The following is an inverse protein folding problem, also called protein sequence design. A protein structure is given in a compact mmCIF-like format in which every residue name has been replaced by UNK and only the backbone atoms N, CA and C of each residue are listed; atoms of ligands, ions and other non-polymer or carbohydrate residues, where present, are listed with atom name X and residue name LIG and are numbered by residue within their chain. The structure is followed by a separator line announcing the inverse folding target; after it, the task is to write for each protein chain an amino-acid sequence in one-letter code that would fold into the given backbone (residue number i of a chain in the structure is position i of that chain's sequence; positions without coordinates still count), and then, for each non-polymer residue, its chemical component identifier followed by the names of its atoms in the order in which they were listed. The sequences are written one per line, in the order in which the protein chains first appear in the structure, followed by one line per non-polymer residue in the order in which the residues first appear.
data_IF_701226852067
#
_entry.id   IF_701226852067
#
_cell.length_a   1.000
_cell.length_b   1.000
_cell.length_c   1.000
_cell.angle_alpha   90.00
_cell.angle_beta   90.00
_cell.angle_gamma   90.00
#
_symmetry.space_group_name_H-M   'P 1'
#
loop_
_entity.id
_entity.type
_entity.pdbx_description
1 polymer ?
#
# COMPACT_ATOMS: atom_id res chain seq x y z
N UNK A 1 54.55 -19.67 35.97
CA UNK A 1 54.63 -18.64 35.08
C UNK A 1 53.68 -19.22 34.31
N UNK A 2 52.81 -20.83 34.35
CA UNK A 2 51.88 -20.52 32.66
C UNK A 2 50.82 -20.09 32.91
N UNK A 3 49.99 -19.10 33.81
CA UNK A 3 48.79 -18.66 34.66
C UNK A 3 48.67 -17.10 33.79
N UNK A 4 50.12 -16.75 33.82
CA UNK A 4 49.74 -15.12 33.80
C UNK A 4 49.61 -15.15 31.94
N UNK A 5 50.36 -16.08 31.35
CA UNK A 5 50.30 -15.76 29.53
C UNK A 5 48.52 -16.06 29.26
N UNK A 6 48.02 -17.04 30.23
CA UNK A 6 46.56 -17.56 29.55
C UNK A 6 45.53 -16.82 29.72
N UNK A 7 45.58 -15.40 30.93
CA UNK A 7 44.99 -14.24 30.85
C UNK A 7 45.59 -13.20 30.20
N UNK A 8 46.78 -13.12 29.57
CA UNK A 8 46.99 -12.18 28.54
C UNK A 8 46.33 -12.25 27.50
N UNK A 9 46.61 -13.63 27.02
CA UNK A 9 45.87 -13.99 25.56
C UNK A 9 44.21 -14.01 25.79
N UNK A 10 43.78 -14.01 26.55
CA UNK A 10 42.58 -13.92 26.68
C UNK A 10 41.86 -12.38 26.73
N UNK A 11 42.35 -11.44 27.43
CA UNK A 11 42.52 -10.15 27.46
C UNK A 11 42.83 -9.57 25.87
N UNK A 12 44.07 -10.00 25.40
CA UNK A 12 44.28 -9.68 24.01
C UNK A 12 43.00 -10.08 22.54
N UNK A 13 42.28 -11.00 23.26
CA UNK A 13 41.18 -11.47 22.52
C UNK A 13 40.35 -10.91 22.30
N UNK A 14 39.61 -10.56 23.88
CA UNK A 14 38.74 -9.96 24.18
C UNK A 14 38.79 -7.93 23.24
N UNK A 15 40.01 -7.47 23.52
CA UNK A 15 40.64 -6.58 23.46
C UNK A 15 40.48 -6.10 21.64
N UNK A 16 40.96 -7.66 20.95
CA UNK A 16 40.48 -7.67 19.52
C UNK A 16 39.68 -7.54 19.25
N UNK A 17 38.44 -8.54 20.22
CA UNK A 17 36.77 -8.50 19.37
C UNK A 17 36.26 -7.17 19.92
N UNK A 18 36.68 -6.25 21.20
CA UNK A 18 36.01 -4.64 21.12
C UNK A 18 36.39 -4.24 20.28
N UNK A 19 37.58 -3.95 19.57
CA UNK A 19 38.15 -3.33 18.83
C UNK A 19 37.58 -3.68 17.13
N UNK A 20 37.26 -4.96 17.01
CA UNK A 20 36.69 -5.61 15.55
C UNK A 20 35.12 -5.14 15.46
N UNK A 21 34.24 -5.32 17.07
CA UNK A 21 32.92 -4.73 17.17
C UNK A 21 32.99 -3.07 16.82
N UNK A 22 33.98 -2.50 16.90
CA UNK A 22 34.02 -0.83 16.83
C UNK A 22 34.06 -0.57 15.40
N UNK A 23 35.13 -0.91 15.05
CA UNK A 23 35.29 -0.70 13.84
C UNK A 23 34.35 -1.04 12.39
N UNK A 24 33.38 -2.36 12.85
CA UNK A 24 32.26 -2.79 12.22
C UNK A 24 31.50 -2.00 12.49
N UNK A 25 30.89 -1.54 13.82
CA UNK A 25 30.03 -0.28 13.95
C UNK A 25 30.30 1.37 13.61
N UNK A 26 32.07 1.59 13.62
CA UNK A 26 32.23 2.79 12.71
C UNK A 26 32.02 2.75 11.39
N UNK A 27 31.82 1.47 10.59
CA UNK A 27 31.89 1.40 9.23
C UNK A 27 30.52 1.51 9.29
N UNK A 28 29.34 0.94 9.67
CA UNK A 28 28.11 1.12 9.69
C UNK A 28 27.69 2.02 9.74
N UNK A 29 28.45 3.21 10.40
CA UNK A 29 28.06 4.82 10.48
C UNK A 29 28.62 5.73 8.91
N UNK A 30 29.82 5.38 8.07
CA UNK A 30 30.38 5.29 6.69
C UNK A 30 29.02 5.41 5.73
N UNK A 31 28.39 6.73 5.42
CA UNK A 31 27.61 6.50 4.38
C UNK A 31 28.30 6.72 2.95
N UNK A 32 27.54 5.82 2.36
CA UNK A 32 27.62 5.53 0.80
C UNK A 32 27.46 6.53 -0.09
N UNK A 33 28.06 7.26 -0.88
CA UNK A 33 27.25 8.16 -1.87
C UNK A 33 27.42 7.14 -3.49
N UNK A 34 26.31 7.11 -3.60
CA UNK A 34 26.20 6.40 -5.02
C UNK A 34 27.27 7.32 -6.22
N UNK A 35 27.16 8.02 -5.91
CA UNK A 35 28.30 8.93 -7.23
C UNK A 35 29.96 8.56 -7.28
N UNK A 36 30.03 7.42 -6.17
CA UNK A 36 31.56 7.23 -5.95
C UNK A 36 32.20 5.90 -6.51
N UNK A 37 30.20 5.46 -6.77
CA UNK A 37 30.77 4.26 -7.40
C UNK A 37 30.14 4.09 -9.16
N UNK A 38 30.41 5.57 -9.54
CA UNK A 38 30.07 6.19 -10.91
C UNK A 38 29.06 6.62 -11.07
N UNK A 39 27.82 6.84 -10.42
CA UNK A 39 26.77 7.23 -10.77
C UNK A 39 26.46 8.73 -11.17
N UNK A 40 26.35 8.80 -12.25
CA UNK A 40 25.86 10.65 -13.07
C UNK A 40 24.79 11.56 -12.41
N UNK A 41 23.64 10.72 -12.16
CA UNK A 41 22.59 11.53 -11.99
C UNK A 41 22.00 12.55 -12.99
N UNK A 42 22.20 12.45 -14.11
CA UNK A 42 22.04 13.60 -15.15
C UNK A 42 20.81 13.34 -16.22
N UNK A 43 19.94 12.46 -15.65
CA UNK A 43 18.88 12.02 -16.43
C UNK A 43 19.12 11.46 -17.85
N UNK A 44 20.45 11.22 -18.04
CA UNK A 44 20.86 10.76 -19.45
C UNK A 44 21.93 9.19 -19.57
N UNK A 45 22.79 9.21 -18.43
CA UNK A 45 23.47 8.00 -18.49
C UNK A 45 22.61 6.99 -17.52
N UNK A 46 23.33 5.96 -17.69
CA UNK A 46 22.64 4.35 -17.64
C UNK A 46 22.89 4.46 -15.72
N UNK A 47 22.57 4.53 -14.43
CA UNK A 47 23.44 4.45 -13.56
C UNK A 47 23.37 3.54 -12.82
N UNK A 48 22.44 2.39 -13.32
CA UNK A 48 21.92 0.94 -12.64
C UNK A 48 23.04 0.35 -12.44
N UNK A 49 24.03 0.15 -12.88
CA UNK A 49 25.24 -0.59 -12.32
C UNK A 49 26.59 0.23 -11.71
N UNK A 50 26.17 1.49 -11.85
CA UNK A 50 26.90 1.83 -10.73
C UNK A 50 26.08 1.65 -9.27
N UNK A 51 24.79 2.38 -9.16
CA UNK A 51 23.62 2.13 -7.95
C UNK A 51 23.95 0.49 -7.18
N UNK A 52 24.21 -0.56 -8.39
CA UNK A 52 23.75 -1.98 -8.05
C UNK A 52 25.17 -2.22 -6.90
N UNK A 53 26.24 -1.70 -7.59
CA UNK A 53 27.81 -1.37 -6.93
C UNK A 53 27.48 -1.06 -6.08
N UNK A 54 26.96 -0.34 -5.19
CA UNK A 54 26.80 0.65 -4.13
C UNK A 54 25.77 -0.15 -2.98
N UNK A 55 24.68 -0.43 -3.84
CA UNK A 55 24.23 -1.69 -3.27
C UNK A 55 25.13 -2.80 -2.35
N UNK A 56 25.87 -3.41 -3.25
CA UNK A 56 26.22 -4.87 -3.08
C UNK A 56 27.34 -4.20 -1.79
N UNK A 57 27.75 -2.97 -2.03
CA UNK A 57 28.78 -2.82 -0.88
C UNK A 57 28.31 -2.77 0.10
N UNK A 58 26.74 -1.75 0.19
CA UNK A 58 26.32 -1.02 1.12
C UNK A 58 25.67 -2.07 2.28
N UNK A 59 25.73 -3.17 2.01
CA UNK A 59 25.31 -4.49 3.49
C UNK A 59 26.09 -4.02 4.55
N UNK A 60 24.85 -3.55 5.54
CA UNK A 60 25.25 -3.02 6.92
C UNK A 60 25.14 -1.88 6.58
N UNK A 61 24.98 -0.63 5.98
CA UNK A 61 25.40 0.76 5.66
C UNK A 61 24.27 1.41 5.01
N UNK A 62 24.79 2.92 5.40
CA UNK A 62 23.31 3.80 4.78
C UNK A 62 24.13 4.09 3.29
N UNK A 63 23.04 3.71 2.30
CA UNK A 63 23.02 4.80 0.84
C UNK A 63 22.73 5.89 0.65
N UNK A 64 23.44 7.23 0.14
CA UNK A 64 23.16 8.44 -0.33
C UNK A 64 23.43 8.21 -1.92
N UNK A 65 21.80 9.25 -1.77
CA UNK A 65 21.38 9.43 -3.59
C UNK A 65 21.80 11.37 -3.17
N UNK A 66 22.72 11.94 -3.93
CA UNK A 66 22.92 12.90 -4.10
C UNK A 66 21.67 13.86 -4.86
N UNK A 67 21.33 15.08 -5.22
CA UNK A 67 20.10 15.61 -5.94
C UNK A 67 20.55 15.01 -7.24
N UNK A 68 20.01 14.68 -8.24
CA UNK A 68 19.88 14.11 -9.53
C UNK A 68 18.46 13.54 -10.12
N UNK A 69 18.83 13.19 -11.64
CA UNK A 69 18.07 12.30 -11.92
C UNK A 69 18.51 11.08 -12.53
N UNK A 70 18.53 9.50 -11.88
CA UNK A 70 18.95 8.46 -12.01
C UNK A 70 18.91 7.30 -12.58
N UNK A 71 18.82 7.25 -13.74
CA UNK A 71 18.07 6.43 -14.96
C UNK A 71 18.27 5.08 -14.13
N UNK A 72 17.44 4.10 -14.62
CA UNK A 72 17.89 2.34 -14.01
C UNK A 72 17.25 1.90 -15.55
N UNK A 73 17.46 0.74 -15.94
CA UNK A 73 17.14 -0.06 -16.77
C UNK A 73 16.92 -1.30 -16.66
N UNK A 74 17.62 -2.11 -15.09
CA UNK A 74 17.24 -3.07 -14.62
C UNK A 74 16.77 -2.77 -12.99
N UNK A 75 16.13 -3.84 -12.53
CA UNK A 75 15.33 -3.96 -11.12
C UNK A 75 16.69 -3.70 -9.71
N UNK A 76 16.65 -2.89 -8.93
CA UNK A 76 17.73 -2.81 -7.73
C UNK A 76 17.53 -3.61 -6.74
N UNK A 77 18.27 -4.75 -6.43
CA UNK A 77 18.52 -5.40 -5.21
C UNK A 77 18.72 -4.51 -3.80
N UNK A 78 17.75 -4.50 -2.95
CA UNK A 78 18.04 -3.48 -2.07
C UNK A 78 18.28 -5.00 -0.49
N UNK A 79 19.11 -5.34 0.06
CA UNK A 79 19.12 -5.89 0.93
C UNK A 79 18.98 -5.96 2.64
N UNK A 80 18.72 -6.94 3.62
CA UNK A 80 18.57 -6.42 4.97
C UNK A 80 20.06 -5.26 5.49
N UNK A 81 19.64 -4.95 6.40
CA UNK A 81 20.79 -3.95 6.99
C UNK A 81 21.02 -2.78 6.15
N UNK A 82 20.45 -2.21 5.50
CA UNK A 82 20.33 -1.27 4.55
C UNK A 82 19.68 0.15 4.26
N UNK A 83 20.17 1.31 4.48
CA UNK A 83 18.90 2.45 4.54
C UNK A 83 19.58 3.77 3.24
N UNK A 84 18.23 3.50 2.50
CA UNK A 84 18.36 4.31 1.03
C UNK A 84 17.87 5.28 1.83
N UNK A 85 18.36 6.51 1.36
CA UNK A 85 17.89 8.03 1.30
C UNK A 85 18.23 8.72 0.22
N UNK A 86 17.90 9.66 -0.26
CA UNK A 86 17.91 10.72 -1.07
C UNK A 86 17.92 12.42 -0.27
N UNK A 87 18.42 13.37 -1.50
CA UNK A 87 18.26 14.82 -1.42
C UNK A 87 17.47 15.13 -2.74
N UNK A 88 16.23 15.16 -3.18
CA UNK A 88 15.46 15.26 -4.36
C UNK A 88 15.81 14.36 -5.44
N UNK A 89 16.26 13.18 -4.63
CA UNK A 89 16.85 12.14 -5.84
C UNK A 89 15.65 11.74 -6.77
N UNK A 90 15.87 11.43 -7.80
CA UNK A 90 14.62 11.06 -8.99
C UNK A 90 15.51 9.44 -9.17
N UNK A 91 14.78 8.64 -8.72
CA UNK A 91 15.54 7.20 -9.53
C UNK A 91 14.37 6.97 -10.56
N UNK A 92 14.67 6.65 -12.07
CA UNK A 92 13.55 6.97 -12.72
C UNK A 92 13.74 5.26 -13.84
N UNK A 93 12.80 4.85 -14.32
CA UNK A 93 12.91 3.80 -15.20
C UNK A 93 12.94 3.93 -16.30
N UNK A 94 14.05 3.47 -17.30
CA UNK A 94 14.63 3.57 -18.61
C UNK A 94 14.36 2.62 -19.71
N UNK A 95 14.11 1.59 -19.09
CA UNK A 95 13.44 0.47 -19.57
C UNK A 95 12.38 -0.51 -19.05
N UNK A 96 11.65 -1.16 -19.53
CA UNK A 96 10.47 -2.13 -19.05
C UNK A 96 11.00 -2.49 -17.76
N UNK A 97 10.29 -2.85 -16.55
CA UNK A 97 10.60 -3.66 -15.60
C UNK A 97 9.56 -4.14 -14.68
N UNK A 98 9.96 -5.08 -14.09
CA UNK A 98 8.78 -5.77 -13.39
C UNK A 98 8.95 -5.07 -11.86
N UNK A 99 9.89 -4.94 -10.97
CA UNK A 99 9.66 -4.29 -10.05
C UNK A 99 11.37 -3.06 -10.09
N UNK A 100 10.83 -1.58 -10.04
CA UNK A 100 12.36 -1.27 -9.32
C UNK A 100 13.14 -1.23 -8.68
N UNK A 101 12.68 -1.70 -7.36
CA UNK A 101 13.43 -2.05 -6.23
C UNK A 101 12.61 -3.45 -5.48
N UNK A 102 13.85 -4.35 -5.55
CA UNK A 102 13.49 -5.59 -5.01
C UNK A 102 14.10 -5.53 -3.54
N UNK A 103 12.67 -5.64 -2.48
CA UNK A 103 13.31 -5.43 -1.11
C UNK A 103 13.25 -7.12 -0.33
N UNK A 104 14.28 -7.13 0.14
CA UNK A 104 14.56 -8.79 0.94
C UNK A 104 15.45 -8.44 1.82
N UNK A 105 15.25 -9.08 3.23
CA UNK A 105 15.99 -9.20 4.03
C UNK A 105 15.22 -8.40 5.08
N UNK A 106 15.99 -8.22 6.41
CA UNK A 106 15.76 -7.53 7.27
C UNK A 106 16.12 -6.06 7.71
N UNK A 107 15.81 -5.49 8.38
CA UNK A 107 16.05 -3.86 9.28
C UNK A 107 16.30 -2.64 7.56
N UNK A 108 15.41 -2.99 7.02
CA UNK A 108 15.68 -2.27 5.53
C UNK A 108 14.69 -0.31 5.57
N UNK A 109 15.44 -0.01 5.38
CA UNK A 109 14.68 2.23 5.75
C UNK A 109 14.86 2.12 4.27
N UNK A 110 13.90 3.07 3.61
CA UNK A 110 14.09 3.67 2.55
C UNK A 110 13.15 4.91 2.22
N UNK A 111 13.97 6.11 2.32
CA UNK A 111 13.72 7.35 2.85
C UNK A 111 13.75 8.69 1.90
N UNK A 112 13.11 9.74 1.44
CA UNK A 112 13.44 10.69 0.64
C UNK A 112 13.88 10.78 -0.54
N UNK A 113 13.49 9.47 -1.23
CA UNK A 113 13.24 9.59 -3.20
C UNK A 113 12.46 9.78 -3.64
N UNK A 114 12.99 9.72 -5.11
CA UNK A 114 11.46 10.28 -5.92
C UNK A 114 11.92 8.61 -6.51
N UNK A 115 10.97 7.65 -6.66
CA UNK A 115 10.53 7.22 -7.77
C UNK A 115 10.03 7.13 -8.84
N UNK A 116 10.08 7.12 -9.72
CA UNK A 116 9.31 7.68 -11.05
C UNK A 116 9.18 5.86 -12.31
N UNK A 117 8.30 5.64 -12.53
CA UNK A 117 8.21 4.45 -13.65
C UNK A 117 8.10 4.76 -14.44
N UNK A 118 8.14 5.65 -14.83
CA UNK A 118 8.06 6.38 -16.59
C UNK A 118 7.19 5.93 -17.88
N UNK A 119 6.21 5.39 -16.85
CA UNK A 119 5.19 4.40 -17.21
C UNK A 119 5.64 3.31 -18.42
N UNK A 120 6.96 2.77 -18.14
CA UNK A 120 7.93 1.73 -18.51
C UNK A 120 8.10 0.69 -17.16
N UNK A 121 7.54 1.04 -15.93
CA UNK A 121 7.97 0.23 -14.95
C UNK A 121 6.55 -0.39 -14.06
N UNK A 122 6.24 -1.69 -13.94
CA UNK A 122 5.07 -2.43 -13.67
C UNK A 122 4.47 -2.11 -11.92
N UNK A 123 5.98 -1.78 -11.44
CA UNK A 123 6.02 -1.75 -9.55
C UNK A 123 7.05 -1.09 -9.31
N UNK A 124 6.86 0.17 -8.26
CA UNK A 124 7.62 0.58 -7.50
C UNK A 124 8.50 -0.30 -6.77
N UNK A 125 8.20 -0.51 -5.62
CA UNK A 125 8.49 -1.49 -4.79
C UNK A 125 7.86 -2.96 -4.61
N UNK A 126 8.50 -3.99 -4.69
CA UNK A 126 8.12 -5.58 -3.84
C UNK A 126 8.87 -5.98 -2.55
N UNK A 127 8.05 -6.07 -2.24
CA UNK A 127 8.91 -6.56 0.01
C UNK A 127 8.24 -7.63 -0.51
N UNK A 128 9.42 -8.66 -0.37
CA UNK A 128 9.78 -10.35 -0.53
C UNK A 128 8.84 -11.18 0.60
N UNK A 129 8.87 -12.04 0.25
CA UNK A 129 8.61 -13.03 1.55
C UNK A 129 9.77 -13.44 2.12
N UNK A 130 9.64 -13.16 3.57
CA UNK A 130 10.61 -13.16 5.24
C UNK A 130 11.26 -11.92 4.87
N UNK A 131 10.75 -10.68 4.31
CA UNK A 131 11.63 -9.64 4.84
C UNK A 131 10.49 -8.83 5.99
N UNK A 132 11.15 -8.31 7.05
CA UNK A 132 11.00 -8.32 8.34
C UNK A 132 11.37 -6.98 8.48
N UNK A 133 10.73 -6.28 9.47
CA UNK A 133 11.32 -4.63 9.96
C UNK A 133 11.94 -3.62 9.02
N UNK A 134 10.62 -3.30 8.18
CA UNK A 134 11.05 -2.63 6.60
C UNK A 134 10.30 -1.13 6.97
N UNK A 135 11.25 -0.46 6.58
CA UNK A 135 11.00 1.57 6.52
C UNK A 135 10.39 1.87 5.58
N UNK A 136 9.45 2.50 5.16
CA UNK A 136 9.39 3.08 4.23
C UNK A 136 8.55 4.47 3.70
N UNK A 137 9.18 5.78 3.88
CA UNK A 137 9.29 6.89 4.46
C UNK A 137 9.67 8.17 3.95
N UNK A 138 8.67 9.24 4.15
CA UNK A 138 8.60 10.51 2.83
C UNK A 138 9.07 10.15 1.24
N UNK A 139 8.77 9.24 0.82
CA UNK A 139 8.96 8.82 -0.52
C UNK A 139 7.63 9.49 -1.86
N UNK A 140 8.31 9.75 -2.77
CA UNK A 140 7.59 10.05 -3.85
C UNK A 140 7.27 9.14 -5.00
N UNK A 141 5.78 7.96 -4.81
CA UNK A 141 6.18 6.87 -5.59
C UNK A 141 5.57 7.03 -6.79
N UNK A 142 5.85 7.54 -7.76
CA UNK A 142 4.44 8.03 -9.29
C UNK A 142 5.05 6.95 -11.07
N UNK A 143 3.92 7.52 -11.55
CA UNK A 143 4.08 6.98 -13.06
C UNK A 143 4.10 5.79 -12.98
N UNK A 144 3.73 4.45 -12.91
CA UNK A 144 3.63 2.95 -13.15
C UNK A 144 2.12 2.94 -13.68
N UNK A 145 2.40 1.77 -14.72
CA UNK A 145 2.01 1.04 -15.62
C UNK A 145 2.20 -0.54 -15.88
N UNK A 146 0.95 -0.96 -16.61
CA UNK A 146 2.05 -2.40 -17.39
C UNK A 146 2.45 -2.08 -18.52
N UNK A 147 4.37 -2.46 -18.71
CA UNK A 147 5.29 -2.26 -19.49
C UNK A 147 4.56 -2.83 -21.22
N UNK A 148 5.88 -2.63 -21.59
CA UNK A 148 5.74 -3.00 -23.34
C UNK A 148 5.76 -4.35 -23.41
N UNK A 149 6.66 -4.87 -22.63
CA UNK A 149 7.14 -6.60 -22.22
C UNK A 149 5.92 -7.38 -22.17
N UNK A 150 5.95 -7.90 -23.10
CA UNK A 150 4.30 -9.56 -22.97
C UNK A 150 4.26 -9.89 -21.66
N UNK A 151 5.53 -10.51 -21.43
CA UNK A 151 5.01 -11.01 -19.72
C UNK A 151 4.83 -10.35 -18.95
N UNK A 152 5.28 -8.89 -19.10
CA UNK A 152 4.44 -7.94 -17.70
C UNK A 152 2.94 -7.30 -17.91
N UNK A 153 2.93 -7.10 -19.40
CA UNK A 153 1.59 -6.47 -20.14
C UNK A 153 0.89 -6.76 -19.66
N UNK A 154 0.60 -7.67 -18.82
CA UNK A 154 -0.61 -8.30 -18.57
C UNK A 154 -0.71 -8.36 -16.91
N UNK A 155 0.01 -8.28 -16.17
CA UNK A 155 0.34 -8.23 -15.12
C UNK A 155 -0.14 -7.07 -14.38
N UNK A 156 -0.85 -6.95 -13.04
CA UNK A 156 -1.26 -5.89 -12.12
C UNK A 156 0.04 -4.89 -11.59
N UNK A 157 -0.34 -3.92 -12.29
CA UNK A 157 0.53 -2.69 -11.97
C UNK A 157 0.10 -2.24 -10.56
N UNK A 158 1.47 -2.25 -9.72
CA UNK A 158 1.25 -1.53 -7.95
C UNK A 158 2.17 -0.61 -7.79
N UNK A 159 1.90 0.30 -6.98
CA UNK A 159 2.62 1.34 -5.99
C UNK A 159 3.66 0.38 -5.66
N UNK A 160 3.63 0.09 -4.53
CA UNK A 160 4.17 -0.99 -3.70
C UNK A 160 3.21 -2.64 -3.32
N UNK A 161 4.50 -3.30 -3.45
CA UNK A 161 3.67 -5.14 -3.67
C UNK A 161 4.43 -5.20 -2.22
N UNK A 162 3.51 -6.00 -1.18
CA UNK A 162 4.05 -6.55 0.36
C UNK A 162 3.86 -7.89 -0.17
N UNK A 163 4.41 -8.85 -0.34
CA UNK A 163 4.06 -10.80 -0.42
C UNK A 163 3.89 -10.92 0.61
N UNK A 164 3.42 -11.93 0.96
CA UNK A 164 2.85 -13.20 1.70
C UNK A 164 4.02 -13.36 2.47
N UNK A 165 4.39 -13.33 3.99
CA UNK A 165 5.08 -14.20 5.06
C UNK A 165 6.16 -13.15 5.08
N UNK A 166 5.76 -11.52 5.06
CA UNK A 166 6.52 -10.51 5.59
C UNK A 166 6.00 -9.87 6.79
N UNK A 167 7.04 -9.32 7.78
CA UNK A 167 6.27 -8.76 8.80
C UNK A 167 6.69 -7.28 9.16
N UNK A 168 6.35 -6.77 10.13
CA UNK A 168 6.46 -5.38 10.50
C UNK A 168 7.08 -4.48 9.61
N UNK A 169 6.14 -4.32 8.86
CA UNK A 169 6.36 -3.60 7.50
C UNK A 169 5.36 -2.24 8.04
N UNK A 170 6.28 -0.64 7.63
CA UNK A 170 5.90 0.51 8.19
C UNK A 170 6.33 1.10 7.03
N UNK A 171 4.89 1.75 6.35
CA UNK A 171 4.76 3.01 5.25
C UNK A 171 4.34 4.23 5.56
N UNK A 172 4.96 5.16 5.72
CA UNK A 172 4.68 6.46 6.51
C UNK A 172 4.99 7.59 5.93
N UNK A 173 3.92 8.72 5.54
CA UNK A 173 4.23 9.69 5.23
C UNK A 173 4.79 9.90 3.74
N UNK A 174 4.07 9.13 2.50
CA UNK A 174 4.36 8.75 1.22
C UNK A 174 3.73 9.69 0.43
N UNK A 175 3.88 9.63 -0.67
CA UNK A 175 2.83 10.59 -1.68
C UNK A 175 2.91 9.07 -3.11
N UNK A 176 1.83 8.30 -3.18
CA UNK A 176 1.90 7.27 -3.69
C UNK A 176 0.88 7.86 -5.13
N UNK A 177 1.30 8.02 -6.40
CA UNK A 177 0.76 8.79 -7.38
C UNK A 177 0.62 8.16 -8.91
N UNK A 178 -0.34 8.15 -9.73
CA UNK A 178 -0.65 8.02 -11.19
C UNK A 178 -0.27 6.06 -10.89
N UNK A 179 -0.61 5.57 -10.72
CA UNK A 179 -1.17 4.16 -10.80
C UNK A 179 -1.94 3.33 -11.53
N UNK A 180 -1.76 3.31 -12.62
CA UNK A 180 -2.42 3.29 -13.85
C UNK A 180 -2.08 1.76 -14.61
N UNK A 181 -3.65 1.37 -14.69
CA UNK A 181 -3.35 -0.42 -15.55
C UNK A 181 -3.86 0.36 -16.76
N UNK A 182 -3.32 -0.46 -18.15
CA UNK A 182 -3.59 0.00 -19.69
C UNK A 182 -3.77 -1.35 -19.99
N UNK A 183 -3.89 -2.25 -19.84
CA UNK A 183 -4.07 -3.58 -20.16
C UNK A 183 -4.92 -4.52 -19.13
N UNK A 184 -6.04 -5.29 -19.95
CA UNK A 184 -6.54 -6.02 -18.93
C UNK A 184 -5.42 -7.32 -18.61
N UNK A 185 -5.39 -7.66 -17.28
CA UNK A 185 -4.42 -8.92 -16.41
C UNK A 185 -5.17 -10.14 -17.44
N UNK A 186 -4.00 -10.88 -16.99
CA UNK A 186 -4.21 -12.31 -17.11
C UNK A 186 -5.17 -13.01 -16.37
N UNK A 187 -5.91 -13.81 -17.30
CA UNK A 187 -7.03 -14.68 -16.01
C UNK A 187 -8.30 -14.01 -15.83
N UNK A 188 -8.21 -12.65 -16.21
CA UNK A 188 -9.43 -11.29 -15.99
C UNK A 188 -9.57 -10.57 -17.09
N UNK A 189 -10.69 -10.75 -17.64
CA UNK A 189 -10.74 -9.59 -19.05
C UNK A 189 -11.06 -7.98 -18.68
N UNK A 190 -10.32 -7.80 -17.56
CA UNK A 190 -10.64 -6.09 -16.88
C UNK A 190 -9.14 -5.42 -16.23
N UNK A 191 -9.19 -4.20 -15.92
CA UNK A 191 -8.01 -3.56 -15.68
C UNK A 191 -8.17 -3.23 -14.39
N UNK A 192 -6.70 -3.79 -14.00
CA UNK A 192 -6.30 -3.47 -12.47
C UNK A 192 -5.02 -3.20 -11.84
N UNK A 193 -5.25 -1.91 -10.96
CA UNK A 193 -4.22 -1.44 -10.29
C UNK A 193 -4.32 -0.87 -9.00
N UNK A 194 -3.34 -1.09 -8.41
CA UNK A 194 -3.39 -0.97 -6.59
C UNK A 194 -2.25 0.45 -6.73
N UNK A 195 -2.71 0.91 -5.34
CA UNK A 195 -1.42 2.28 -4.59
C UNK A 195 -1.00 1.21 -4.04
N UNK A 196 -1.40 -0.02 -2.98
CA UNK A 196 -0.54 -0.76 -2.49
C UNK A 196 -1.07 -2.02 -2.27
N UNK A 197 -0.64 -3.26 -2.72
CA UNK A 197 -1.07 -4.82 -2.80
C UNK A 197 -0.24 -5.33 -1.59
N UNK A 198 -1.17 -6.18 -1.05
CA UNK A 198 -0.75 -7.33 0.34
C UNK A 198 -1.70 -8.50 -0.08
N UNK A 199 -0.90 -9.44 -0.66
CA UNK A 199 -1.29 -10.66 -0.75
C UNK A 199 -0.29 -11.84 -1.51
N UNK A 200 -0.50 -12.96 -1.01
CA UNK A 200 0.46 -14.18 -1.63
C UNK A 200 0.28 -14.33 -2.95
N UNK A 201 1.80 -14.60 -2.88
CA UNK A 201 2.62 -14.83 -4.41
C UNK A 201 1.70 -15.73 -5.06
N UNK A 202 1.73 -16.80 -4.34
CA UNK A 202 1.04 -18.83 -4.41
C UNK A 202 0.18 -19.19 -3.45
N UNK A 203 -0.50 -20.20 -3.85
CA UNK A 203 -1.71 -20.82 -2.78
C UNK A 203 -0.71 -21.43 -1.22
N UNK A 204 -1.24 -20.99 -0.42
CA UNK A 204 -1.19 -21.68 0.98
C UNK A 204 0.19 -20.59 1.62
N UNK A 205 0.75 -19.19 0.88
CA UNK A 205 1.77 -18.94 1.32
C UNK A 205 1.68 -18.44 2.83
N UNK A 206 2.40 -18.26 3.54
CA UNK A 206 2.54 -17.33 5.30
C UNK A 206 2.12 -16.22 5.22
N UNK A 207 0.86 -15.56 5.59
CA UNK A 207 0.13 -14.64 6.14
C UNK A 207 1.59 -13.54 6.78
N UNK A 208 0.86 -12.42 6.04
CA UNK A 208 2.27 -11.22 6.37
C UNK A 208 1.55 -10.70 7.83
N UNK A 209 1.96 -9.64 8.11
CA UNK A 209 1.16 -9.78 9.79
C UNK A 209 2.08 -8.51 10.44
N UNK A 210 1.32 -7.35 11.10
CA UNK A 210 1.84 -5.97 11.59
C UNK A 210 2.37 -5.12 10.46
N UNK A 211 1.11 -4.95 10.03
CA UNK A 211 1.79 -4.23 8.72
C UNK A 211 0.76 -2.63 8.85
N UNK A 212 1.44 -1.66 9.24
CA UNK A 212 1.20 0.12 9.55
C UNK A 212 1.24 0.89 7.87
N UNK A 213 0.20 1.46 7.45
CA UNK A 213 0.29 2.26 6.50
C UNK A 213 -0.31 3.72 6.69
N UNK A 214 0.65 4.73 7.10
CA UNK A 214 -0.11 6.03 7.81
C UNK A 214 0.33 6.96 7.02
N UNK A 215 -0.49 8.26 7.02
CA UNK A 215 0.28 10.02 6.64
C UNK A 215 0.49 9.63 5.46
N UNK A 216 0.21 8.51 4.68
CA UNK A 216 0.05 8.72 2.79
C UNK A 216 -0.80 9.27 2.23
N UNK A 217 -0.58 9.82 1.10
CA UNK A 217 -1.17 10.40 0.18
C UNK A 217 -1.37 9.30 -1.00
N UNK A 218 -2.43 8.81 -1.60
CA UNK A 218 -3.11 8.00 -2.55
C UNK A 218 -3.75 9.28 -3.51
N UNK A 219 -2.76 9.32 -4.78
CA UNK A 219 -4.33 9.76 -5.94
C UNK A 219 -3.96 9.16 -7.56
N UNK A 220 -4.81 9.35 -8.00
CA UNK A 220 -4.80 9.12 -9.15
C UNK A 220 -4.84 7.17 -9.81
N UNK A 221 -5.23 6.51 -9.08
CA UNK A 221 -5.33 5.21 -9.02
C UNK A 221 -6.24 4.14 -9.49
N UNK A 222 -6.19 3.71 -10.37
CA UNK A 222 -6.93 3.79 -11.89
C UNK A 222 -6.98 2.32 -12.86
N UNK A 223 -7.80 1.87 -13.89
CA UNK A 223 -9.09 2.57 -13.74
C UNK A 223 -10.40 2.16 -13.19
N UNK A 224 -11.05 2.60 -13.39
CA UNK A 224 -12.68 2.31 -12.59
C UNK A 224 -12.84 0.79 -12.49
N UNK A 225 -12.48 0.12 -13.95
CA UNK A 225 -12.44 -1.21 -13.39
C UNK A 225 -11.96 -2.02 -12.15
N UNK A 226 -10.94 -1.47 -11.53
CA UNK A 226 -10.66 -2.16 -10.16
C UNK A 226 -9.04 -1.42 -9.73
N UNK A 227 -9.10 -0.39 -10.05
CA UNK A 227 -8.30 0.92 -9.31
C UNK A 227 -8.53 1.08 -8.25
N UNK A 228 -7.67 0.68 -7.15
CA UNK A 228 -8.09 0.54 -5.79
C UNK A 228 -6.61 0.73 -4.84
N UNK A 229 -6.77 1.95 -4.21
CA UNK A 229 -5.72 2.48 -3.17
C UNK A 229 -5.02 1.65 -2.39
N UNK A 230 -5.44 1.32 -1.49
CA UNK A 230 -4.81 -0.23 -0.80
C UNK A 230 -5.73 -1.42 -0.60
N UNK A 231 -5.12 -2.48 -0.96
CA UNK A 231 -6.14 -4.03 -0.82
C UNK A 231 -5.05 -5.11 -0.18
N UNK A 232 -5.35 -5.60 0.85
CA UNK A 232 -5.28 -6.82 1.43
C UNK A 232 -6.17 -8.21 0.73
N UNK A 233 -5.38 -9.32 0.08
CA UNK A 233 -6.39 -10.02 0.12
C UNK A 233 -5.78 -11.23 0.03
N UNK A 234 -6.57 -13.00 0.40
CA UNK A 234 -5.66 -14.10 0.20
C UNK A 234 -5.38 -14.66 1.06
N UNK A 235 -5.50 -14.06 2.47
CA UNK A 235 -5.15 -14.45 3.79
C UNK A 235 -6.03 -14.77 4.78
N UNK A 236 -6.35 -16.15 4.99
CA UNK A 236 -7.30 -16.55 5.85
C UNK A 236 -7.38 -16.30 6.88
N UNK A 237 -5.84 -15.88 7.48
CA UNK A 237 -5.24 -15.45 8.33
C UNK A 237 -5.56 -13.94 9.06
N UNK A 238 -5.82 -13.35 10.41
CA UNK A 238 -5.23 -11.93 10.54
C UNK A 238 -4.45 -11.26 10.33
N UNK A 239 -4.61 -10.37 9.42
CA UNK A 239 -2.48 -9.27 9.14
C UNK A 239 -2.46 -8.66 9.85
N UNK A 240 -3.63 -7.79 10.72
CA UNK A 240 -3.14 -6.91 11.94
C UNK A 240 -2.33 -5.67 10.98
N UNK A 241 -3.35 -5.25 10.03
CA UNK A 241 -3.25 -4.07 9.16
C UNK A 241 -3.76 -2.70 9.80
N UNK A 242 -2.71 -1.82 10.13
CA UNK A 242 -3.13 -0.55 10.39
C UNK A 242 -3.25 0.53 9.22
N UNK A 243 -4.22 1.04 8.66
CA UNK A 243 -4.53 2.13 7.62
C UNK A 243 -4.94 3.62 8.63
N UNK A 244 -3.94 4.11 8.71
CA UNK A 244 -3.93 5.20 9.50
C UNK A 244 -3.37 6.94 8.78
N UNK A 245 -4.51 7.83 9.30
CA UNK A 245 -4.21 9.40 9.01
C UNK A 245 -3.91 9.48 7.51
N UNK A 246 -4.43 8.26 6.41
CA UNK A 246 -4.26 8.34 5.30
C UNK A 246 -4.92 9.90 4.11
N UNK A 247 -4.59 10.80 3.32
CA UNK A 247 -5.58 11.05 2.10
C UNK A 247 -5.03 10.38 0.69
N UNK A 248 -6.63 9.96 0.43
CA UNK A 248 -7.10 9.46 -0.74
C UNK A 248 -7.99 10.12 -1.68
N UNK A 249 -7.39 10.94 -2.87
CA UNK A 249 -8.09 11.72 -3.76
C UNK A 249 -7.82 10.83 -5.39
N UNK A 250 -8.84 10.92 -6.22
CA UNK A 250 -8.84 10.84 -7.15
C UNK A 250 -8.57 8.85 -7.64
N UNK A 251 -9.32 8.19 -6.47
CA UNK A 251 -9.29 6.85 -6.35
C UNK A 251 -10.22 6.45 -7.55
N UNK A 252 -9.97 5.39 -8.92
CA UNK A 252 -10.94 5.22 -9.44
C UNK A 252 -12.53 3.83 -9.11
N UNK A 253 -11.70 3.33 -7.78
CA UNK A 253 -12.90 2.33 -8.02
C UNK A 253 -13.16 2.48 -6.12
N UNK A 254 -12.21 1.81 -5.24
CA UNK A 254 -12.22 1.96 -4.35
C UNK A 254 -11.36 2.36 -3.56
N UNK A 255 -10.91 2.92 -2.49
CA UNK A 255 -9.49 4.11 -1.41
C UNK A 255 -9.06 2.74 -0.76
N UNK A 256 -9.80 1.84 -0.17
CA UNK A 256 -9.43 0.53 0.86
C UNK A 256 -10.27 -0.93 0.24
N UNK A 257 -9.67 -1.60 0.25
CA UNK A 257 -10.34 -2.87 0.02
C UNK A 257 -9.89 -3.81 0.69
N UNK A 258 -10.35 -4.13 1.67
CA UNK A 258 -9.95 -5.53 2.62
C UNK A 258 -10.29 -6.62 2.36
N UNK A 259 -10.19 -7.62 2.14
CA UNK A 259 -10.28 -9.10 1.89
C UNK A 259 -9.37 -10.10 2.65
N UNK A 260 -8.84 -10.20 3.32
CA UNK A 260 -8.10 -10.44 4.30
C UNK A 260 -8.05 -10.25 5.57
N UNK A 261 -8.67 -10.87 6.80
CA UNK A 261 -9.47 -10.51 8.27
C UNK A 261 -8.00 -9.70 9.01
N UNK A 262 -9.03 -8.87 9.55
CA UNK A 262 -8.16 -8.35 10.70
C UNK A 262 -7.35 -6.90 10.37
N UNK A 263 -8.06 -5.93 10.31
CA UNK A 263 -7.77 -3.91 10.01
C UNK A 263 -8.66 -3.41 10.61
N UNK A 264 -7.30 -2.33 11.04
CA UNK A 264 -8.01 -0.88 12.11
C UNK A 264 -7.92 -0.09 10.62
N UNK A 265 -8.92 0.72 10.06
CA UNK A 265 -8.99 1.78 9.45
C UNK A 265 -9.66 3.09 10.38
N UNK A 266 -8.34 3.94 10.55
CA UNK A 266 -8.67 5.15 11.38
C UNK A 266 -8.22 6.11 11.09
N UNK A 267 -8.74 7.48 11.52
CA UNK A 267 -8.62 8.85 11.04
C UNK A 267 -8.13 9.14 9.58
N UNK A 268 -8.67 8.20 7.97
CA UNK A 268 -8.43 8.47 6.85
C UNK A 268 -9.74 9.48 6.38
N UNK A 269 -8.59 10.45 5.86
CA UNK A 269 -9.41 11.09 4.68
C UNK A 269 -10.14 10.37 3.12
N UNK A 270 -10.93 10.24 2.29
CA UNK A 270 -11.00 10.20 1.29
C UNK A 270 -12.10 11.07 0.71
N UNK A 271 -11.53 11.48 -0.66
CA UNK A 271 -12.43 12.65 -1.31
C UNK A 271 -12.66 11.92 -2.90
N UNK A 272 -14.01 11.87 -3.00
CA UNK A 272 -13.94 11.15 -4.48
C UNK A 272 -14.27 12.77 -5.02
N UNK A 273 -12.99 12.80 -6.36
CA UNK A 273 -12.95 13.75 -6.53
C UNK A 273 -14.08 14.10 -8.36
N UNK A 274 -14.84 12.62 -8.41
CA UNK A 274 -15.06 12.55 -9.86
C UNK A 274 -16.72 13.53 -9.81
N UNK A 275 -16.89 13.69 -11.05
CA UNK A 275 -18.55 14.58 -11.28
C UNK A 275 -18.83 14.15 -12.07
N UNK A 276 -20.02 12.67 -12.40
CA UNK A 276 -20.51 11.43 -13.36
C UNK A 276 -19.31 11.92 -14.66
N UNK A 277 -18.16 11.57 -14.35
CA UNK A 277 -17.09 11.33 -15.18
C UNK A 277 -15.77 10.04 -15.00
N UNK A 278 -16.55 9.12 -14.19
CA UNK A 278 -15.51 7.94 -14.37
C UNK A 278 -16.37 7.22 -14.50
N UNK A 279 -15.57 5.97 -15.29
CA UNK A 279 -16.39 5.01 -16.51
C UNK A 279 -15.74 3.93 -16.19
N UNK A 280 -16.19 2.58 -16.63
CA UNK A 280 -15.61 1.53 -16.74
C UNK A 280 -14.96 1.34 -18.14
N UNK A 281 -14.08 0.58 -18.45
CA UNK A 281 -13.80 0.49 -19.64
C UNK A 281 -13.62 -0.67 -20.16
N UNK A 282 -13.85 -2.00 -19.10
CA UNK A 282 -14.25 -3.39 -20.14
C UNK A 282 -15.60 -3.80 -19.99
N UNK A 283 -16.35 -2.59 -18.96
CA UNK A 283 -17.68 -3.02 -18.45
C UNK A 283 -18.84 -2.28 -19.13
N UNK A 284 -19.49 -2.95 -20.04
CA UNK A 284 -21.23 -2.09 -20.20
C UNK A 284 -21.77 -1.24 -18.61
N UNK A 285 -21.87 -0.09 -18.10
CA UNK A 285 -22.73 0.17 -17.10
C UNK A 285 -23.67 1.14 -17.17
N UNK A 286 -24.65 1.31 -16.19
CA UNK A 286 -25.80 2.47 -16.01
C UNK A 286 -25.32 4.07 -15.40
N UNK A 287 -24.10 3.89 -15.16
CA UNK A 287 -23.71 5.44 -14.52
C UNK A 287 -24.25 6.02 -13.44
N UNK A 288 -24.43 5.08 -12.40
CA UNK A 288 -25.15 5.55 -11.59
C UNK A 288 -24.43 5.86 -10.29
N UNK A 289 -23.07 5.65 -10.55
CA UNK A 289 -21.55 5.81 -9.11
C UNK A 289 -20.77 6.28 -10.11
N UNK A 290 -20.14 7.40 -9.51
CA UNK A 290 -18.60 7.44 -10.27
C UNK A 290 -17.66 6.77 -8.79
N UNK A 291 -17.47 6.02 -7.91
CA UNK A 291 -16.88 5.64 -7.20
C UNK A 291 -17.75 4.31 -6.69
N UNK A 292 -17.06 3.04 -6.68
CA UNK A 292 -17.90 2.34 -6.29
C UNK A 292 -18.51 1.50 -4.46
N UNK A 293 -17.14 2.11 -4.11
CA UNK A 293 -17.27 2.24 -2.78
C UNK A 293 -16.08 3.09 -2.21
N UNK A 294 -16.09 3.73 -0.74
CA UNK A 294 -14.49 4.36 -0.24
C UNK A 294 -14.23 3.33 0.23
N UNK A 295 -14.88 2.71 0.68
CA UNK A 295 -14.45 1.62 1.57
C UNK A 295 -14.83 0.09 1.37
N UNK A 296 -14.47 -0.54 0.81
CA UNK A 296 -14.73 -2.18 0.95
C UNK A 296 -14.58 -3.41 1.95
N UNK A 297 -15.37 -4.26 2.33
CA UNK A 297 -15.02 -4.99 3.54
C UNK A 297 -15.76 -6.31 3.30
N UNK A 298 -14.94 -7.42 2.95
CA UNK A 298 -14.81 -9.13 2.31
C UNK A 298 -14.72 -9.84 3.48
N UNK A 299 -13.89 -9.16 3.86
CA UNK A 299 -13.19 -10.41 5.27
C UNK A 299 -13.60 -9.73 6.95
N UNK A 300 -13.37 -10.74 7.80
CA UNK A 300 -14.12 -10.68 9.30
C UNK A 300 -13.10 -9.71 10.34
N UNK A 301 -13.64 -8.86 11.55
CA UNK A 301 -12.55 -8.42 12.26
C UNK A 301 -12.08 -6.98 11.55
N UNK A 302 -12.42 -6.63 11.46
CA UNK A 302 -12.46 -4.81 10.49
C UNK A 302 -13.28 -4.07 11.35
N UNK A 303 -12.11 -2.83 11.87
CA UNK A 303 -12.29 -1.68 12.44
C UNK A 303 -12.61 -0.29 11.65
N UNK A 304 -13.68 0.65 11.63
CA UNK A 304 -13.58 1.71 10.53
C UNK A 304 -13.94 2.82 11.57
N UNK A 305 -12.88 3.51 12.07
CA UNK A 305 -13.25 4.51 13.34
C UNK A 305 -12.66 6.22 13.00
N UNK A 306 -12.73 7.01 13.28
CA UNK A 306 -13.28 8.68 12.73
C UNK A 306 -12.66 8.60 11.37
N UNK A 307 -13.25 8.25 10.64
CA UNK A 307 -12.15 8.62 9.05
C UNK A 307 -13.81 9.85 8.66
N UNK A 308 -13.36 10.47 7.28
CA UNK A 308 -13.83 11.39 6.99
C UNK A 308 -14.13 11.04 5.62
N UNK A 309 -15.22 10.79 5.14
CA UNK A 309 -15.25 10.22 3.81
C UNK A 309 -15.82 11.44 2.97
N UNK A 310 -15.85 12.21 2.27
CA UNK A 310 -16.94 13.17 1.04
C UNK A 310 -16.46 13.17 -0.39
N UNK A 311 -16.71 14.26 -0.58
CA UNK A 311 -16.52 14.20 -2.03
C UNK A 311 -17.81 14.99 -2.80
N UNK A 312 -17.50 15.85 -4.49
CA UNK A 312 -18.90 16.02 -5.39
C UNK A 312 -19.34 14.53 -5.79
N UNK A 313 -18.43 13.98 -6.17
CA UNK A 313 -18.75 12.70 -7.13
C UNK A 313 -19.56 12.06 -6.14
N UNK A 314 -20.60 10.96 -6.60
CA UNK A 314 -21.05 9.87 -5.71
C UNK A 314 -20.74 8.64 -5.93
N UNK A 315 -20.91 7.95 -4.47
CA UNK A 315 -20.59 6.57 -4.32
C UNK A 315 -21.78 5.99 -4.76
N UNK A 316 -21.25 4.21 -5.07
CA UNK A 316 -22.69 3.54 -5.25
C UNK A 316 -22.84 2.71 -3.77
N UNK A 317 -21.79 2.61 -2.69
CA UNK A 317 -22.36 3.05 -1.59
C UNK A 317 -20.62 3.48 -1.16
N UNK A 318 -20.86 4.09 0.62
CA UNK A 318 -19.88 4.81 1.09
C UNK A 318 -19.08 3.44 1.54
N UNK A 319 -19.29 2.47 2.36
CA UNK A 319 -18.75 1.71 3.18
C UNK A 319 -19.35 0.21 2.95
N UNK A 320 -18.83 -0.65 2.04
CA UNK A 320 -19.64 -2.22 1.38
C UNK A 320 -18.89 -2.90 2.45
N UNK A 321 -20.25 -3.65 3.32
CA UNK A 321 -19.38 -4.87 4.07
C UNK A 321 -20.32 -5.65 3.49
N UNK A 322 -19.33 -6.54 2.96
CA UNK A 322 -20.19 -7.94 1.91
C UNK A 322 -19.35 -9.47 2.52
N UNK A 323 -20.23 -10.13 3.02
CA UNK A 323 -20.51 -11.26 3.63
C UNK A 323 -18.90 -10.91 4.63
N UNK A 324 -18.96 -10.22 5.89
CA UNK A 324 -18.01 -10.17 6.56
C UNK A 324 -18.64 -10.11 7.93
N UNK A 325 -18.02 -10.24 9.01
CA UNK A 325 -18.29 -10.46 11.02
C UNK A 325 -17.62 -9.91 11.77
N UNK A 326 -18.21 -9.53 12.62
CA UNK A 326 -16.90 -8.86 13.86
C UNK A 326 -16.56 -7.55 13.01
N UNK A 327 -17.50 -6.63 12.46
CA UNK A 327 -17.15 -5.20 12.35
C UNK A 327 -17.54 -4.12 13.03
N UNK A 328 -16.59 -3.33 13.60
CA UNK A 328 -17.00 -2.24 14.06
C UNK A 328 -16.98 -1.30 12.74
N UNK A 329 -17.81 -0.26 13.01
CA UNK A 329 -18.01 1.51 12.26
C UNK A 329 -18.62 2.81 13.41
N UNK A 330 -17.95 3.29 13.31
CA UNK A 330 -17.79 4.06 14.83
C UNK A 330 -17.22 5.86 14.26
N UNK A 331 -18.36 6.61 15.09
CA UNK A 331 -17.32 7.85 14.39
C UNK A 331 -16.92 8.71 13.64
N UNK A 332 -17.61 7.77 12.39
CA UNK A 332 -17.32 7.94 10.79
C UNK A 332 -18.05 9.58 10.31
N UNK A 333 -17.63 10.42 9.77
CA UNK A 333 -18.01 11.35 8.96
C UNK A 333 -18.43 11.11 7.82
N UNK A 334 -19.83 9.91 7.08
CA UNK A 334 -20.14 9.50 5.66
C UNK A 334 -20.81 10.56 4.96
N UNK A 335 -20.34 11.28 4.13
CA UNK A 335 -21.00 11.95 3.10
C UNK A 335 -21.00 11.41 1.89
N UNK A 336 -22.47 11.65 0.79
CA UNK A 336 -21.87 11.74 -0.53
C UNK A 336 -22.33 13.01 -1.15
N UNK A 337 -21.59 12.87 -2.18
CA UNK A 337 -21.81 13.63 -3.49
C UNK A 337 -23.72 13.79 -4.04
N UNK A 338 -23.74 15.29 -4.26
CA UNK A 338 -25.20 15.36 -4.93
C UNK A 338 -26.45 14.35 -5.54
N UNK A 339 -25.58 13.65 -6.02
CA UNK A 339 -26.62 12.56 -7.01
C UNK A 339 -26.18 11.19 -6.17
N UNK A 340 -27.54 10.91 -4.79
CA UNK A 340 -27.02 10.09 -4.32
C UNK A 340 -28.40 8.86 -4.25
N UNK A 341 -29.34 8.71 -5.20
CA UNK A 341 -30.48 8.35 -5.17
C UNK A 341 -30.56 7.10 -5.24
N UNK A 342 -29.29 6.16 -5.75
CA UNK A 342 -28.70 5.36 -5.80
C UNK A 342 -27.93 4.38 -4.75
N UNK A 343 -27.67 5.51 -3.67
CA UNK A 343 -26.24 5.14 -2.96
C UNK A 343 -26.69 4.83 -1.58
N UNK A 344 -26.34 3.92 -1.08
CA UNK A 344 -26.44 3.91 0.10
C UNK A 344 -25.01 4.28 1.14
N UNK A 345 -25.62 5.01 2.39
CA UNK A 345 -24.25 5.36 3.24
C UNK A 345 -23.28 3.85 3.32
N UNK A 346 -24.32 3.57 4.38
CA UNK A 346 -23.45 1.89 4.42
C UNK A 346 -24.31 0.54 3.94
N UNK A 347 -23.75 -0.45 3.10
CA UNK A 347 -24.29 -1.32 2.60
C UNK A 347 -23.77 -2.64 3.40
N UNK A 348 -24.51 -3.63 3.69
CA UNK A 348 -24.48 -5.04 4.34
C UNK A 348 -24.67 -6.28 3.33
N UNK A 349 -24.04 -6.57 2.64
CA UNK A 349 -24.31 -7.78 1.88
C UNK A 349 -23.88 -9.60 1.88
N UNK A 350 -24.85 -9.98 1.19
CA UNK A 350 -24.37 -11.63 1.15
C UNK A 350 -24.91 -11.55 -0.08
N UNK A 351 -23.64 -12.82 -0.71
CA UNK A 351 -23.96 -13.63 -1.90
C UNK A 351 -24.93 -14.53 -1.48
N UNK A 352 -24.60 -14.88 -0.25
CA UNK A 352 -25.71 -16.25 0.08
C UNK A 352 -26.11 -16.07 1.18
N UNK A 353 -27.41 -16.12 1.41
CA UNK A 353 -28.07 -15.84 2.45
C UNK A 353 -28.03 -17.10 3.59
N UNK A 354 -27.47 -17.90 3.73
CA UNK A 354 -27.24 -18.88 4.34
C UNK A 354 -25.77 -18.32 5.37
N UNK A 355 -24.78 -17.90 4.96
CA UNK A 355 -23.83 -16.92 5.30
C UNK A 355 -24.46 -15.62 5.98
N UNK A 356 -25.16 -15.59 6.45
CA UNK A 356 -25.50 -14.23 7.12
C UNK A 356 -24.46 -13.25 7.83
N UNK A 357 -23.83 -12.43 7.63
CA UNK A 357 -22.69 -11.42 8.37
C UNK A 357 -23.39 -12.01 9.81
N UNK A 358 -22.38 -11.72 10.74
CA UNK A 358 -22.58 -11.14 12.46
C UNK A 358 -21.91 -10.35 12.85
N UNK A 359 -22.53 -9.77 14.14
CA UNK A 359 -21.54 -9.08 15.18
C UNK A 359 -21.13 -7.70 14.18
N UNK A 360 -22.02 -7.18 14.33
CA UNK A 360 -21.92 -5.79 13.44
C UNK A 360 -22.26 -4.39 14.11
N UNK A 361 -21.82 -3.72 14.26
CA UNK A 361 -21.65 -2.38 15.56
C UNK A 361 -21.53 -1.31 14.64
N UNK A 362 -22.28 -0.53 14.74
CA UNK A 362 -22.48 0.32 13.91
C UNK A 362 -22.98 2.10 14.58
N UNK A 363 -22.27 2.85 14.95
CA UNK A 363 -22.54 3.83 15.93
C UNK A 363 -21.91 5.34 15.81
N UNK A 364 -22.66 6.18 16.16
CA UNK A 364 -22.39 7.49 16.89
C UNK A 364 -21.49 8.20 14.85
N UNK A 365 -22.08 7.90 14.21
CA UNK A 365 -21.74 8.16 12.76
C UNK A 365 -22.20 9.38 12.33
N UNK A 366 -21.85 10.21 11.10
CA UNK A 366 -22.94 11.22 10.69
C UNK A 366 -23.00 10.69 9.28
N UNK A 367 -24.13 10.52 8.89
CA UNK A 367 -24.38 10.35 7.46
C UNK A 367 -25.16 11.36 7.11
N UNK A 368 -24.71 11.58 5.87
CA UNK A 368 -25.10 12.88 5.14
C UNK A 368 -25.43 12.25 3.12
N UNK A 369 -26.38 12.89 2.92
CA UNK A 369 -26.45 12.54 1.43
C UNK A 369 -26.87 10.71 1.00
N UNK A 370 -28.02 10.20 1.17
CA UNK A 370 -28.33 8.52 0.92
C UNK A 370 -29.86 8.21 1.00
N UNK A 371 -29.33 7.05 -0.04
CA UNK A 371 -30.70 6.91 -0.10
C UNK A 371 -31.26 5.76 0.94
N UNK A 372 -30.03 5.01 1.55
CA UNK A 372 -30.57 4.55 2.94
C UNK A 372 -29.52 4.54 3.45
N UNK A 373 -29.47 5.04 5.20
CA UNK A 373 -28.50 4.89 5.87
C UNK A 373 -27.60 3.86 6.01
N UNK A 374 -28.46 2.77 6.56
CA UNK A 374 -27.70 1.61 7.04
C UNK A 374 -28.82 0.36 5.79
N UNK A 375 -28.49 -0.44 5.02
CA UNK A 375 -28.70 -1.51 4.07
C UNK A 375 -28.65 -2.42 4.22
N UNK A 376 -29.34 -3.02 4.17
CA UNK A 376 -28.96 -4.88 3.94
C UNK A 376 -30.03 -5.68 2.98
N UNK A 377 -29.63 -6.53 1.96
CA UNK A 377 -29.77 -7.13 1.11
C UNK A 377 -30.34 -8.60 2.27
N UNK A 378 -29.55 -9.27 3.14
CA UNK A 378 -29.63 -10.41 3.77
C UNK A 378 -29.67 -10.79 5.34
N UNK A 379 -30.33 -11.20 5.46
CA UNK A 379 -30.47 -11.31 7.40
C UNK A 379 -28.90 -11.10 8.00
N UNK A 380 -28.87 -10.36 9.03
CA UNK A 380 -27.24 -10.11 10.34
C UNK A 380 -28.04 -10.58 11.17
N UNK A 381 -26.90 -11.17 11.75
CA UNK A 381 -27.25 -11.79 13.36
C UNK A 381 -26.50 -10.26 14.02
N UNK A 382 -26.56 -10.28 15.33
CA UNK A 382 -26.23 -9.09 16.13
C UNK A 382 -25.90 -8.02 15.68
N UNK A 383 -26.76 -7.48 14.46
CA UNK A 383 -26.42 -5.91 14.19
C UNK A 383 -27.18 -5.05 15.22
N UNK A 384 -26.21 -4.32 15.27
CA UNK A 384 -26.05 -3.15 16.60
C UNK A 384 -25.91 -1.22 15.76
N UNK A 385 -26.87 -0.83 15.33
CA UNK A 385 -27.15 0.78 14.83
C UNK A 385 -27.67 1.58 15.66
N UNK A 386 -26.56 2.42 16.29
CA UNK A 386 -26.81 3.37 17.61
C UNK A 386 -26.70 5.02 17.34
N UNK A 387 -27.29 5.60 17.90
CA UNK A 387 -26.51 6.86 18.30
C UNK A 387 -26.04 7.82 16.74
N UNK A 388 -26.49 7.06 15.00
CA UNK A 388 -26.00 7.64 14.26
C UNK A 388 -26.96 8.84 14.00
N UNK A 389 -25.94 10.19 12.91
CA UNK A 389 -27.01 10.99 13.11
C UNK A 389 -27.35 11.19 11.73
N UNK A 390 -28.86 11.42 11.16
CA UNK A 390 -28.75 11.43 9.74
C UNK A 390 -29.09 12.73 9.16
N UNK A 391 -28.89 12.90 8.29
CA UNK A 391 -28.97 14.44 7.02
C UNK A 391 -29.44 14.26 5.68
N UNK A 392 -30.21 14.46 4.89
CA UNK A 392 -30.36 13.88 3.43
C UNK A 392 -30.83 12.42 3.44
N UNK A 393 -30.93 12.23 4.58
CA UNK A 393 -31.03 10.48 3.83
C UNK A 393 -32.50 9.99 3.80
N UNK A 394 -33.06 9.12 2.96
CA UNK A 394 -34.42 9.22 2.20
C UNK A 394 -34.68 7.77 3.35
N UNK A 395 -36.06 8.08 4.00
CA UNK A 395 -36.99 7.08 4.30
C UNK A 395 -37.43 6.11 3.75
N UNK A 396 -37.24 5.30 3.22
CA UNK A 396 -38.40 4.49 2.57
C UNK A 396 -38.10 2.88 2.94
#
# INVERSE_FOLDING_TARGET
MKTSSKKIIVSIFLGMAIIFTYCTYLKSLATINVKDYGAVGDGAADDTAAIKSALNDGKYRRIYFPEGEYKITGELPIRGHTTLFGKNAEIKASSDLATMMEIKGENISIQNLIMNGNKTALRGMTIEEGSHNVDISNNTIQHFTQPKDPDLSRLTVTGIRIKGGSSEINIDNNQIHDVMSRNPIKGWDHYVARGILISPSYNNQSVSKNITISNTEFSKIGPKDDGDGIVVQGFDENVNLEIIDNSFAYIYKRAIKIQSPGALIKGNTIYNNFDDNNFYQTYSEKKTHDMWSAISVYADHTVIEDNTINGIGNYGRIIDVASASHIKIADNYLKNGGNYKDSSIIAITSANAEHAARDLNIFDNVFVNGRYGVFSNSPVSDLNVLNNKQVNVTED
#
